data_IF_043081254206
#
_entry.id   IF_043081254206
#
_cell.length_a   1.000
_cell.length_b   1.000
_cell.length_c   1.000
_cell.angle_alpha   90.00
_cell.angle_beta   90.00
_cell.angle_gamma   90.00
#
_symmetry.space_group_name_H-M   'P 1'
#
loop_
_entity.id
_entity.type
_entity.pdbx_description
1 polymer ?
#
# COMPACT_ATOMS: atom_id res chain seq x y z
N UNK A 1 -22.40 3.33 34.98
CA UNK A 1 -22.53 4.75 33.88
C UNK A 1 -20.85 5.03 33.35
N UNK A 2 -20.73 5.18 32.27
CA UNK A 2 -20.89 5.08 31.31
C UNK A 2 -20.40 4.37 30.12
N UNK A 3 -20.94 3.31 29.94
CA UNK A 3 -20.84 2.33 28.40
C UNK A 3 -21.49 3.31 27.00
N UNK A 4 -21.00 3.64 26.25
CA UNK A 4 -21.76 3.91 25.25
C UNK A 4 -21.17 3.36 23.75
N UNK A 5 -22.26 2.18 23.53
CA UNK A 5 -21.70 1.58 22.22
C UNK A 5 -22.10 2.37 20.83
N UNK A 6 -20.89 2.35 20.64
CA UNK A 6 -20.94 2.74 18.99
C UNK A 6 -20.11 1.46 17.90
N UNK A 7 -20.99 0.67 17.76
CA UNK A 7 -21.16 -0.66 16.85
C UNK A 7 -21.05 -0.19 15.73
N UNK A 8 -19.55 0.26 15.23
CA UNK A 8 -19.67 0.45 13.98
C UNK A 8 -18.14 0.02 13.41
N UNK A 9 -18.13 -1.00 12.20
CA UNK A 9 -17.09 -1.70 11.33
C UNK A 9 -16.04 -1.48 11.23
N UNK A 10 -15.01 -2.05 12.27
CA UNK A 10 -13.12 -2.11 12.13
C UNK A 10 -13.00 -2.56 10.79
N UNK A 11 -13.38 -1.78 10.03
CA UNK A 11 -12.91 -2.10 8.63
C UNK A 11 -11.48 -2.23 8.75
N UNK A 12 -11.07 -3.14 9.30
CA UNK A 12 -9.21 -3.54 8.92
C UNK A 12 -8.99 -3.00 7.22
N UNK A 13 -8.54 -1.80 7.17
CA UNK A 13 -7.81 -1.34 6.01
C UNK A 13 -6.71 -2.67 5.58
N UNK A 14 -7.25 -3.31 4.24
CA UNK A 14 -6.07 -4.52 4.37
C UNK A 14 -4.57 -4.05 3.69
N UNK A 15 -4.23 -2.96 3.89
CA UNK A 15 -3.22 -2.45 3.55
C UNK A 15 -2.10 -2.02 4.62
N UNK A 16 -0.87 -1.60 4.19
CA UNK A 16 0.13 -0.84 5.49
C UNK A 16 -0.20 0.93 5.07
N UNK A 17 -0.83 0.63 6.23
CA UNK A 17 -1.21 2.42 6.44
C UNK A 17 0.03 3.20 6.72
N UNK A 18 1.17 2.78 7.31
CA UNK A 18 2.55 3.07 7.53
C UNK A 18 3.29 3.20 6.22
N UNK A 19 2.69 2.24 4.97
CA UNK A 19 3.56 2.60 3.42
C UNK A 19 2.99 3.78 3.13
N UNK A 20 1.91 4.45 3.16
CA UNK A 20 0.89 5.51 2.28
C UNK A 20 2.27 6.88 2.36
N UNK A 21 1.94 6.74 1.22
CA UNK A 21 2.87 7.86 0.52
C UNK A 21 1.83 9.20 0.52
N UNK A 22 2.04 10.19 1.34
CA UNK A 22 1.25 11.38 1.02
C UNK A 22 1.68 12.20 0.00
N UNK A 23 2.44 12.45 -0.52
CA UNK A 23 2.90 13.26 -1.99
C UNK A 23 4.25 12.83 -2.19
N UNK A 24 5.00 12.90 -3.25
CA UNK A 24 6.35 12.31 -3.63
C UNK A 24 6.97 13.91 -3.94
N UNK A 25 8.45 14.74 -3.69
CA UNK A 25 8.60 15.32 -4.35
C UNK A 25 8.58 15.78 -5.39
N UNK A 26 8.24 17.12 -5.80
CA UNK A 26 8.07 17.35 -7.41
C UNK A 26 6.50 17.04 -7.87
N UNK A 27 5.47 16.12 -7.24
CA UNK A 27 4.58 15.43 -7.66
C UNK A 27 3.54 16.51 -7.79
N UNK A 28 2.99 16.14 -9.10
CA UNK A 28 1.84 17.01 -9.53
C UNK A 28 0.46 16.55 -8.03
N UNK A 29 -0.73 17.29 -8.36
CA UNK A 29 -1.84 16.82 -7.69
C UNK A 29 -2.30 15.30 -8.08
N UNK A 30 -2.75 14.03 -7.58
CA UNK A 30 -3.14 12.98 -7.93
C UNK A 30 -4.23 12.89 -7.10
N UNK A 31 -5.11 11.70 -7.53
CA UNK A 31 -6.04 11.22 -6.54
C UNK A 31 -6.32 10.01 -6.66
N UNK A 32 -4.84 9.16 -6.78
CA UNK A 32 -4.70 8.10 -6.84
C UNK A 32 -4.34 7.90 -5.37
N UNK A 33 -4.31 6.33 -4.94
CA UNK A 33 -3.60 6.20 -3.09
C UNK A 33 -2.01 5.76 -3.93
N UNK A 34 -0.92 5.79 -3.04
CA UNK A 34 -0.25 5.14 -3.49
C UNK A 34 0.79 4.81 -2.37
N UNK A 35 1.58 3.66 -2.30
CA UNK A 35 2.54 2.88 -0.92
C UNK A 35 3.54 2.74 -1.44
N UNK A 36 4.63 2.61 -0.63
CA UNK A 36 6.15 1.69 -0.90
C UNK A 36 6.39 1.68 1.00
N UNK A 37 6.76 0.54 0.70
CA UNK A 37 7.54 -0.67 1.88
C UNK A 37 8.43 -1.20 1.37
N UNK A 38 8.53 -1.93 2.67
CA UNK A 38 9.46 -3.23 1.96
C UNK A 38 8.62 -4.80 2.41
N UNK A 39 8.70 -6.00 1.48
CA UNK A 39 7.84 -7.06 1.99
C UNK A 39 9.11 -7.78 2.84
N UNK A 40 9.24 -8.70 4.01
CA UNK A 40 10.51 -9.57 4.18
C UNK A 40 9.86 -10.84 3.47
N UNK A 41 11.19 -11.30 2.29
CA UNK A 41 11.04 -12.47 1.73
C UNK A 41 12.28 -13.47 2.35
N UNK A 42 12.78 -13.31 3.34
CA UNK A 42 13.45 -14.10 4.03
C UNK A 42 14.32 -13.49 5.66
N UNK A 43 13.69 -13.48 6.17
CA UNK A 43 13.96 -12.90 7.97
C UNK A 43 14.99 -13.65 8.63
N UNK A 44 15.64 -14.68 7.94
CA UNK A 44 16.66 -15.78 8.64
C UNK A 44 17.76 -15.02 7.75
N UNK A 45 17.83 -14.56 7.17
CA UNK A 45 18.56 -14.01 6.20
C UNK A 45 18.51 -12.51 5.95
N UNK A 46 17.50 -11.58 6.91
CA UNK A 46 17.57 -10.40 6.66
C UNK A 46 17.04 -9.94 5.50
N UNK A 47 16.46 -10.39 4.37
CA UNK A 47 16.52 -10.44 2.67
C UNK A 47 15.01 -9.34 2.32
N UNK A 48 14.68 -8.43 2.62
CA UNK A 48 13.60 -7.80 1.78
C UNK A 48 13.84 -7.21 0.54
N UNK A 49 11.88 -7.40 0.09
CA UNK A 49 12.01 -6.94 -1.09
C UNK A 49 11.77 -5.33 -1.13
N UNK A 50 11.56 -4.48 -1.59
CA UNK A 50 11.70 -2.84 -1.98
C UNK A 50 10.15 -2.59 -2.87
N UNK A 51 9.26 -2.33 -2.24
CA UNK A 51 7.54 -2.32 -3.45
C UNK A 51 7.84 -0.77 -3.72
N UNK A 52 6.80 -0.31 -4.89
CA UNK A 52 6.15 0.73 -4.90
C UNK A 52 4.75 0.39 -5.76
N UNK A 53 3.43 1.02 -4.85
CA UNK A 53 2.26 0.36 -5.61
C UNK A 53 1.63 1.58 -5.82
N UNK A 54 1.07 1.59 -6.55
CA UNK A 54 -0.26 3.06 -7.14
C UNK A 54 -1.59 2.36 -7.81
N UNK A 55 -2.78 2.64 -6.60
CA UNK A 55 -3.69 2.64 -7.07
C UNK A 55 -4.28 2.72 -7.89
N UNK A 56 -5.67 2.09 -8.81
CA UNK A 56 -6.54 2.51 -10.35
C UNK A 56 -6.89 4.06 -9.15
N UNK A 57 -7.03 4.85 -10.00
CA UNK A 57 -7.79 6.40 -9.64
C UNK A 57 -9.34 6.10 -9.53
N UNK A 58 -9.35 4.92 -10.10
CA UNK A 58 -11.05 4.99 -10.12
C UNK A 58 -11.66 3.33 -10.13
N UNK A 59 -12.49 3.33 -8.84
CA UNK A 59 -12.60 1.77 -8.16
C UNK A 59 -11.77 1.14 -7.74
N UNK A 60 -10.60 1.10 -7.40
CA UNK A 60 -9.55 -0.13 -7.06
C UNK A 60 -10.04 -1.19 -6.39
N UNK A 61 -10.92 -1.48 -6.00
CA UNK A 61 -11.27 -2.64 -5.31
C UNK A 61 -12.07 -3.61 -6.51
N UNK A 62 -12.54 -2.51 -7.64
CA UNK A 62 -12.88 -3.72 -8.87
C UNK A 62 -11.53 -3.91 -10.35
N UNK A 63 -10.88 -3.13 -10.20
CA UNK A 63 -9.53 -3.17 -10.97
C UNK A 63 -8.83 -4.48 -10.86
N UNK A 64 -8.48 -5.36 -11.54
CA UNK A 64 -7.24 -6.41 -11.36
C UNK A 64 -5.75 -5.50 -10.68
N UNK A 65 -5.22 -6.46 -10.10
CA UNK A 65 -4.13 -6.07 -9.78
C UNK A 65 -2.60 -6.89 -10.64
N UNK A 66 -1.96 -5.34 -10.98
CA UNK A 66 -0.74 -5.97 -11.68
C UNK A 66 0.69 -5.80 -11.55
N UNK A 67 1.34 -6.53 -11.57
CA UNK A 67 2.71 -6.83 -11.09
C UNK A 67 3.47 -6.09 -12.14
N UNK A 68 4.68 -5.50 -12.09
CA UNK A 68 5.23 -4.76 -13.03
C UNK A 68 7.11 -5.38 -12.25
N UNK A 69 7.61 -5.92 -13.22
CA UNK A 69 9.20 -6.57 -13.13
C UNK A 69 10.35 -6.27 -13.65
N UNK A 70 11.16 -5.34 -13.51
CA UNK A 70 12.28 -4.63 -14.42
C UNK A 70 13.14 -5.63 -14.18
N UNK A 71 13.68 -6.59 -16.05
CA UNK A 71 14.64 -7.11 -16.10
C UNK A 71 16.07 -6.65 -16.01
N UNK A 72 17.34 -7.17 -16.19
CA UNK A 72 18.56 -6.53 -16.19
C UNK A 72 19.58 -7.82 -15.82
N UNK A 73 20.69 -8.52 -16.76
CA UNK A 73 21.52 -9.07 -16.53
C UNK A 73 22.40 -8.58 -16.84
N UNK A 74 23.54 -8.83 -16.18
CA UNK A 74 25.23 -8.48 -15.99
C UNK A 74 25.88 -9.30 -17.43
#
# INVERSE_FOLDING_TARGET
GYGCFLRDIVGVEGYPIEDLIMKLPGQPKVEFSQYAGYVDIDVKHGRSLFYYFVEADQYPHKKPLTLWLNGGNN
#
